data_IF_178732108424
#
_entry.id   IF_178732108424
#
_cell.length_a   1.000
_cell.length_b   1.000
_cell.length_c   1.000
_cell.angle_alpha   90.00
_cell.angle_beta   90.00
_cell.angle_gamma   90.00
#
_symmetry.space_group_name_H-M   'P 1'
#
loop_
_entity.id
_entity.type
_entity.pdbx_description
1 polymer ?
#
# COMPACT_ATOMS: atom_id res chain seq x y z
N UNK A 1 3.83 13.55 22.50
CA UNK A 1 2.15 13.96 21.79
C UNK A 1 2.42 13.49 19.91
N UNK A 2 1.40 12.11 19.45
CA UNK A 2 1.14 12.26 18.19
C UNK A 2 0.70 13.23 17.98
N UNK A 3 0.81 13.76 16.92
CA UNK A 3 0.47 14.79 16.08
C UNK A 3 -0.91 14.23 15.51
N UNK A 4 -2.01 15.16 15.83
CA UNK A 4 -3.35 14.59 15.38
C UNK A 4 -3.85 15.05 13.69
N UNK A 5 -2.84 15.51 13.03
CA UNK A 5 -2.83 15.72 11.68
C UNK A 5 -2.51 14.76 10.59
N UNK A 6 -1.46 14.03 10.58
CA UNK A 6 -0.97 12.76 9.48
C UNK A 6 -1.38 11.21 9.80
N UNK A 7 -2.03 10.28 9.56
CA UNK A 7 -1.30 9.00 9.64
C UNK A 7 -0.69 8.64 8.88
N UNK A 8 0.43 7.79 9.49
CA UNK A 8 1.49 7.66 8.43
C UNK A 8 1.75 5.97 8.24
N UNK A 9 1.44 5.18 6.98
CA UNK A 9 1.72 4.05 6.67
C UNK A 9 2.87 3.91 6.17
N UNK A 10 3.83 2.91 6.80
CA UNK A 10 4.94 2.64 6.27
C UNK A 10 5.12 1.31 5.08
N UNK A 11 4.78 1.52 3.72
CA UNK A 11 4.72 0.65 3.14
C UNK A 11 6.17 -0.48 2.94
N UNK A 12 6.13 -1.79 3.05
CA UNK A 12 7.21 -2.72 3.30
C UNK A 12 7.52 -3.14 1.42
N UNK A 13 6.34 -3.39 1.33
CA UNK A 13 5.85 -4.36 -0.19
C UNK A 13 7.12 -5.80 0.08
N UNK A 14 7.73 -6.18 -1.27
CA UNK A 14 8.95 -7.57 -0.78
C UNK A 14 10.03 -7.23 -0.35
N UNK A 15 10.11 -5.96 0.49
CA UNK A 15 11.48 -5.60 0.91
C UNK A 15 12.14 -6.98 2.24
N UNK A 16 11.12 -7.45 2.39
CA UNK A 16 11.43 -8.72 3.26
C UNK A 16 12.34 -9.99 2.57
N UNK A 17 11.88 -9.87 1.29
CA UNK A 17 13.19 -11.15 0.26
C UNK A 17 12.78 -12.49 1.19
N UNK A 18 11.60 -13.01 1.47
CA UNK A 18 11.27 -14.14 1.55
C UNK A 18 11.52 -14.50 3.08
N UNK A 19 12.19 -13.35 3.98
CA UNK A 19 12.17 -13.89 5.61
C UNK A 19 11.77 -13.12 6.30
N UNK A 20 10.39 -13.64 6.95
CA UNK A 20 9.42 -13.13 7.89
C UNK A 20 10.59 -12.73 9.02
N UNK A 21 11.52 -12.69 9.37
CA UNK A 21 12.57 -12.24 10.84
C UNK A 21 12.49 -10.40 10.25
N UNK A 22 13.13 -10.70 8.78
CA UNK A 22 13.34 -9.27 8.32
C UNK A 22 11.83 -8.66 8.28
N UNK A 23 11.03 -9.15 7.55
CA UNK A 23 9.37 -8.42 7.61
C UNK A 23 9.37 -7.68 8.92
N UNK A 24 9.45 -8.77 10.01
CA UNK A 24 9.33 -8.04 11.12
C UNK A 24 10.58 -6.75 11.88
N UNK A 25 11.76 -7.21 11.55
CA UNK A 25 12.65 -5.77 11.47
C UNK A 25 12.45 -4.67 10.88
N UNK A 26 11.82 -4.73 9.41
CA UNK A 26 10.81 -3.12 9.06
C UNK A 26 9.90 -2.95 9.69
N UNK A 27 9.21 -3.65 10.01
CA UNK A 27 8.19 -3.23 11.08
C UNK A 27 8.58 -2.64 12.61
N UNK A 28 9.45 -3.28 12.80
CA UNK A 28 9.69 -2.53 14.14
C UNK A 28 10.70 -1.32 14.02
N UNK A 29 11.38 -1.29 12.76
CA UNK A 29 11.94 -0.38 12.00
C UNK A 29 10.90 1.15 11.93
N UNK A 30 9.95 0.63 11.32
CA UNK A 30 9.12 1.60 11.07
C UNK A 30 8.40 2.46 12.32
N UNK A 31 8.17 1.52 13.00
CA UNK A 31 7.49 1.74 14.25
C UNK A 31 8.42 2.80 15.11
N UNK A 32 9.58 2.83 15.13
CA UNK A 32 10.57 3.35 15.93
C UNK A 32 10.48 4.71 15.79
N UNK A 33 10.41 4.76 13.74
CA UNK A 33 10.36 6.37 13.16
C UNK A 33 9.25 6.58 13.42
N UNK A 34 8.13 6.02 13.91
CA UNK A 34 6.89 6.77 14.34
C UNK A 34 5.88 6.47 13.44
N UNK A 35 5.89 5.86 12.42
CA UNK A 35 4.64 4.95 11.71
C UNK A 35 3.35 4.93 12.17
N UNK A 36 2.63 5.52 12.28
CA UNK A 36 1.42 4.49 12.46
C UNK A 36 0.51 3.19 12.56
N UNK A 37 0.94 2.48 11.09
CA UNK A 37 0.96 1.93 10.52
C UNK A 37 1.91 1.11 9.89
N UNK A 38 1.95 -0.50 9.68
CA UNK A 38 2.41 -1.18 8.58
C UNK A 38 1.90 -1.67 7.19
N UNK A 39 2.67 -1.14 6.24
CA UNK A 39 1.75 -1.95 4.51
C UNK A 39 2.30 -3.02 4.10
N UNK A 40 1.85 -4.22 4.32
CA UNK A 40 1.85 -5.56 3.57
C UNK A 40 1.24 -6.20 2.43
N UNK A 41 1.74 -6.50 1.73
CA UNK A 41 0.96 -7.25 0.97
C UNK A 41 1.30 -9.06 0.80
N UNK A 42 0.26 -9.59 0.78
CA UNK A 42 -0.52 -10.98 1.24
C UNK A 42 -1.05 -11.38 -0.05
N UNK A 43 -0.43 -12.59 -0.41
CA UNK A 43 -0.55 -12.65 -2.09
C UNK A 43 -0.87 -14.38 -2.42
N UNK A 44 -1.92 -14.86 -3.19
CA UNK A 44 -1.65 -16.06 -3.59
C UNK A 44 -1.15 -16.11 -4.81
N UNK A 45 0.10 -16.05 -5.45
CA UNK A 45 0.47 -15.60 -6.12
C UNK A 45 -0.10 -16.59 -7.53
N UNK A 46 -0.57 -18.25 -7.79
CA UNK A 46 -1.05 -18.54 -8.66
C UNK A 46 -2.17 -17.56 -8.95
N UNK A 47 -2.92 -17.80 -7.94
CA UNK A 47 -4.26 -16.58 -8.09
C UNK A 47 -4.41 -15.30 -8.78
N UNK A 48 -3.35 -15.05 -8.24
CA UNK A 48 -3.22 -13.04 -8.88
C UNK A 48 -2.05 -13.59 -10.13
N UNK A 49 -1.39 -13.65 -10.34
CA UNK A 49 -0.53 -13.67 -11.82
C UNK A 49 -0.58 -14.91 -12.35
N UNK A 50 -0.03 -13.97 -13.80
CA UNK A 50 -0.01 -15.47 -14.80
C UNK A 50 1.68 -15.38 -14.96
N UNK A 51 2.38 -16.91 -15.20
CA UNK A 51 4.06 -17.23 -15.62
C UNK A 51 4.31 -16.02 -16.64
N UNK A 52 3.26 -16.08 -17.28
CA UNK A 52 3.10 -15.65 -19.20
C UNK A 52 2.56 -14.85 -19.21
N UNK A 53 2.62 -13.19 -20.12
CA UNK A 53 2.23 -12.14 -20.80
C UNK A 53 1.73 -12.46 -22.13
N UNK A 54 0.93 -11.88 -22.59
CA UNK A 54 1.04 -11.89 -24.08
C UNK A 54 2.03 -11.53 -25.27
N UNK A 55 2.92 -10.39 -24.10
CA UNK A 55 3.99 -9.31 -24.46
C UNK A 55 5.80 -10.54 -24.30
N UNK A 56 5.71 -11.58 -23.41
CA UNK A 56 6.38 -12.12 -23.35
C UNK A 56 6.18 -12.44 -21.51
N UNK A 57 7.47 -12.97 -20.61
CA UNK A 57 7.91 -12.60 -19.49
C UNK A 57 7.86 -11.84 -18.78
N UNK A 58 6.55 -11.17 -17.51
CA UNK A 58 6.96 -9.89 -17.03
C UNK A 58 8.71 -9.52 -16.22
N UNK A 59 9.29 -8.61 -16.01
CA UNK A 59 10.47 -8.44 -15.19
C UNK A 59 10.14 -7.61 -14.16
N UNK A 60 11.32 -7.67 -13.40
CA UNK A 60 11.34 -6.78 -11.88
C UNK A 60 11.65 -5.75 -12.40
N UNK A 61 11.39 -4.77 -11.31
CA UNK A 61 11.65 -3.10 -11.66
C UNK A 61 12.71 -2.68 -10.73
N UNK A 62 13.33 -1.83 -10.84
CA UNK A 62 14.77 -1.18 -9.67
C UNK A 62 15.76 -2.02 -9.43
N UNK A 63 16.13 -2.00 -10.80
CA UNK A 63 17.88 -2.89 -10.27
C UNK A 63 17.64 -4.39 -10.63
N UNK A 64 16.17 -4.92 -10.54
CA UNK A 64 16.39 -6.59 -10.68
C UNK A 64 15.92 -6.99 -12.09
N UNK A 65 15.65 -5.93 -13.18
CA UNK A 65 15.29 -6.67 -14.38
C UNK A 65 15.49 -7.63 -15.20
N UNK A 66 16.72 -8.53 -14.82
CA UNK A 66 17.20 -9.27 -15.28
C UNK A 66 16.17 -10.23 -14.55
N UNK A 67 15.50 -10.50 -13.93
CA UNK A 67 14.68 -11.13 -12.88
C UNK A 67 13.36 -11.94 -13.66
N UNK A 68 12.76 -12.75 -13.87
CA UNK A 68 11.41 -12.64 -14.24
C UNK A 68 10.28 -12.33 -12.85
N UNK A 69 9.04 -11.45 -13.10
CA UNK A 69 8.44 -11.22 -11.74
C UNK A 69 8.10 -12.42 -11.26
N UNK A 70 7.70 -13.30 -11.84
CA UNK A 70 6.27 -14.47 -11.65
C UNK A 70 7.13 -15.25 -10.52
N UNK A 71 8.14 -15.89 -10.95
CA UNK A 71 9.35 -16.56 -10.34
C UNK A 71 9.79 -15.69 -9.33
N UNK A 72 10.82 -14.88 -9.16
CA UNK A 72 10.63 -13.57 -8.13
C UNK A 72 10.14 -13.92 -7.01
N UNK A 73 8.66 -12.91 -7.45
CA UNK A 73 7.52 -13.13 -6.23
C UNK A 73 6.99 -14.45 -5.62
N UNK A 74 7.46 -15.56 -6.54
CA UNK A 74 6.93 -17.04 -5.96
C UNK A 74 8.03 -17.08 -4.74
N UNK A 75 9.34 -17.08 -5.39
CA UNK A 75 10.55 -17.91 -4.03
C UNK A 75 10.81 -16.47 -3.34
N UNK A 76 9.83 -15.23 -3.15
CA UNK A 76 10.44 -14.55 -2.34
C UNK A 76 8.98 -14.34 -1.26
N UNK A 77 7.69 -14.94 -1.83
CA UNK A 77 6.23 -14.79 -1.01
C UNK A 77 6.56 -15.90 0.21
N UNK A 78 5.89 -14.95 1.69
CA UNK A 78 6.11 -15.70 2.99
C UNK A 78 4.57 -16.63 3.07
N UNK A 79 5.00 -17.65 3.36
CA UNK A 79 3.98 -19.03 4.06
C UNK A 79 3.10 -17.95 5.13
N UNK A 80 1.42 -18.82 4.87
CA UNK A 80 0.22 -18.80 5.67
C UNK A 80 0.98 -18.24 7.11
N UNK A 81 2.12 -19.46 7.52
CA UNK A 81 2.38 -19.64 8.98
C UNK A 81 2.97 -18.06 9.45
N UNK A 82 3.98 -18.02 8.12
CA UNK A 82 5.16 -16.33 8.72
C UNK A 82 4.11 -15.09 8.66
N UNK A 83 3.64 -15.07 7.93
CA UNK A 83 1.64 -13.80 7.82
C UNK A 83 1.34 -13.96 9.20
N UNK A 84 1.26 -14.99 9.68
CA UNK A 84 0.11 -15.26 11.11
C UNK A 84 1.21 -14.96 11.89
N UNK A 85 2.65 -15.08 12.07
CA UNK A 85 3.66 -15.22 13.27
C UNK A 85 4.14 -13.74 13.19
N UNK A 86 3.68 -12.89 12.30
CA UNK A 86 4.34 -11.66 11.86
C UNK A 86 2.86 -10.25 12.63
N UNK A 87 1.86 -10.84 11.86
CA UNK A 87 0.76 -10.11 12.90
C UNK A 87 0.46 -10.30 14.42
N UNK A 88 0.93 -11.44 15.12
CA UNK A 88 1.07 -11.71 16.23
C UNK A 88 2.11 -10.28 16.98
N UNK A 89 3.62 -10.69 16.10
CA UNK A 89 4.24 -9.69 16.39
C UNK A 89 3.71 -8.16 16.52
N UNK A 90 3.29 -7.61 15.45
CA UNK A 90 2.46 -6.77 15.32
C UNK A 90 1.63 -6.29 16.02
N UNK A 91 0.99 -6.57 16.67
CA UNK A 91 -0.27 -7.08 17.67
C UNK A 91 0.66 -6.17 18.94
N UNK A 92 1.63 -7.91 19.27
CA UNK A 92 2.56 -7.24 20.86
C UNK A 92 3.27 -5.93 20.81
N UNK A 93 3.49 -5.22 19.43
CA UNK A 93 3.71 -3.92 19.19
C UNK A 93 3.15 -2.99 19.08
N UNK A 94 1.99 -3.11 19.03
CA UNK A 94 0.84 -2.32 18.93
C UNK A 94 1.10 -1.22 17.53
N UNK A 95 1.74 -1.36 16.80
CA UNK A 95 1.83 -1.15 15.41
C UNK A 95 0.33 -1.30 14.56
N UNK A 96 -0.63 -0.65 13.95
CA UNK A 96 -1.92 -1.08 13.32
C UNK A 96 -1.16 -1.87 11.80
N UNK A 97 -2.02 -2.59 11.80
CA UNK A 97 -1.84 -3.31 10.04
C UNK A 97 -2.44 -3.10 9.03
N UNK A 98 -2.12 -2.49 7.81
CA UNK A 98 -2.30 -2.45 7.17
C UNK A 98 -2.10 -3.75 5.59
N UNK A 99 -3.25 -4.36 5.45
CA UNK A 99 -3.47 -5.46 4.77
C UNK A 99 -3.94 -4.85 2.94
N UNK A 100 -2.77 -5.05 2.41
CA UNK A 100 -3.32 -5.35 0.71
C UNK A 100 -3.03 -6.80 0.16
N UNK A 101 -4.93 -7.27 0.40
CA UNK A 101 -4.75 -8.16 0.05
C UNK A 101 -5.01 -8.37 -1.97
N UNK A 102 -3.91 -9.16 -2.53
CA UNK A 102 -4.00 -8.80 -4.20
C UNK A 102 -5.12 -9.86 -5.31
N UNK A 103 -5.47 -10.77 -3.82
CA UNK A 103 -7.06 -11.48 -4.06
C UNK A 103 -7.74 -12.43 -3.27
N UNK A 104 -8.63 -12.92 -3.47
CA UNK A 104 -9.83 -13.06 -2.91
C UNK A 104 -9.07 -14.17 -1.50
N UNK A 105 -8.71 -15.10 -2.39
CA UNK A 105 -7.88 -16.17 -1.34
C UNK A 105 -7.48 -15.98 -0.26
N UNK A 106 -6.39 -14.46 -0.60
CA UNK A 106 -5.69 -13.97 0.06
C UNK A 106 -6.40 -12.65 1.19
N UNK A 107 -7.85 -12.38 0.24
CA UNK A 107 -8.27 -11.39 1.55
C UNK A 107 -9.12 -12.20 2.71
N UNK A 108 -10.23 -13.51 2.52
CA UNK A 108 -10.39 -15.16 3.34
C UNK A 108 -9.12 -15.28 4.10
N UNK A 109 -8.22 -15.53 3.78
CA UNK A 109 -6.48 -16.00 4.93
C UNK A 109 -6.74 -14.38 5.69
N UNK A 110 -6.47 -12.83 5.20
CA UNK A 110 -6.36 -12.27 6.23
C UNK A 110 -7.60 -11.74 6.92
N UNK A 111 -8.91 -12.38 6.87
CA UNK A 111 -10.03 -12.62 7.78
C UNK A 111 -9.92 -13.36 8.71
N UNK A 112 -9.47 -14.66 8.31
CA UNK A 112 -9.48 -15.58 9.56
C UNK A 112 -8.50 -15.62 9.92
N UNK A 113 -7.17 -15.27 10.04
CA UNK A 113 -6.09 -15.30 10.76
C UNK A 113 -5.30 -13.90 11.11
N UNK A 114 -5.39 -13.13 10.38
CA UNK A 114 -4.60 -11.89 10.48
C UNK A 114 -5.67 -10.50 11.06
N UNK A 115 -6.74 -10.49 10.69
CA UNK A 115 -7.54 -9.48 11.13
C UNK A 115 -6.88 -8.27 11.18
N UNK A 116 -7.03 -7.67 9.66
CA UNK A 116 -5.90 -6.04 9.93
C UNK A 116 -7.30 -4.95 10.50
N UNK A 117 -6.39 -4.30 10.83
CA UNK A 117 -7.13 -2.77 11.32
C UNK A 117 -7.92 -1.46 9.66
N UNK A 118 -6.78 -1.99 8.75
CA UNK A 118 -7.00 -1.44 7.73
C UNK A 118 -6.94 -2.41 6.13
N UNK A 119 -7.41 -2.57 5.56
CA UNK A 119 -7.11 -2.74 4.08
C UNK A 119 -7.03 -1.93 2.65
N UNK A 120 -6.20 -2.35 2.31
CA UNK A 120 -5.53 -1.81 0.70
C UNK A 120 -5.86 -2.26 -0.42
N UNK A 121 -6.88 -1.36 -0.95
CA UNK A 121 -7.36 -2.05 -2.76
C UNK A 121 -5.91 -1.39 -3.95
N UNK A 122 -6.00 -1.75 -4.28
CA UNK A 122 -4.98 -1.50 -5.47
C UNK A 122 -5.97 -0.77 -6.73
N UNK A 123 -5.62 -0.54 -7.55
CA UNK A 123 -6.02 0.09 -8.46
C UNK A 123 -6.13 -0.80 -9.67
N UNK A 124 -5.47 -1.81 -9.86
CA UNK A 124 -6.08 -2.72 -10.69
C UNK A 124 -6.79 -3.66 -10.36
N UNK A 125 -7.40 -3.74 -8.87
CA UNK A 125 -8.26 -4.20 -9.00
C UNK A 125 -9.68 -3.46 -8.65
N UNK A 126 -9.64 -2.84 -9.69
CA UNK A 126 -10.76 -1.82 -9.49
C UNK A 126 -11.90 -2.00 -10.50
N UNK A 127 -11.40 -2.77 -11.46
CA UNK A 127 -12.05 -3.61 -12.66
C UNK A 127 -12.79 -4.98 -12.08
N UNK A 128 -11.97 -5.60 -11.06
CA UNK A 128 -12.92 -6.68 -10.29
C UNK A 128 -14.11 -6.35 -9.62
N UNK A 129 -15.15 -6.37 -10.22
CA UNK A 129 -16.30 -6.04 -9.21
C UNK A 129 -16.55 -7.21 -8.04
N UNK A 130 -16.68 -8.39 -8.47
CA UNK A 130 -16.30 -9.42 -7.22
C UNK A 130 -15.54 -9.19 -6.05
N UNK A 131 -14.27 -8.81 -6.54
CA UNK A 131 -13.09 -8.73 -5.63
C UNK A 131 -13.65 -7.33 -4.95
N UNK A 132 -13.93 -6.35 -5.08
CA UNK A 132 -14.61 -4.76 -4.53
C UNK A 132 -15.62 -5.04 -3.80
N UNK A 133 -16.75 -5.76 -3.58
CA UNK A 133 -17.63 -6.36 -2.65
C UNK A 133 -17.08 -7.38 -1.31
N UNK A 134 -16.33 -7.89 -2.20
CA UNK A 134 -15.76 -9.44 -1.18
C UNK A 134 -14.94 -8.57 -0.10
N UNK A 135 -14.15 -7.57 -0.68
CA UNK A 135 -13.93 -6.49 0.19
C UNK A 135 -14.44 -5.29 1.12
N UNK A 136 -15.54 -5.24 0.53
CA UNK A 136 -16.75 -4.14 0.98
C UNK A 136 -17.17 -4.76 2.41
N UNK A 137 -17.50 -5.77 2.10
CA UNK A 137 -17.90 -7.40 3.23
C UNK A 137 -17.71 -7.20 4.70
N UNK A 138 -16.01 -7.25 4.30
CA UNK A 138 -15.43 -7.26 5.46
C UNK A 138 -15.26 -6.23 7.00
N UNK A 139 -16.16 -4.43 5.97
CA UNK A 139 -16.54 -3.42 6.58
C UNK A 139 -15.46 -2.71 7.43
N UNK A 140 -14.09 -3.05 6.92
CA UNK A 140 -12.86 -2.46 7.54
C UNK A 140 -12.90 -1.19 6.82
N UNK A 141 -12.47 -0.08 7.41
CA UNK A 141 -11.43 0.94 6.73
C UNK A 141 -10.75 0.61 5.56
N UNK A 142 -11.00 1.23 4.16
CA UNK A 142 -10.04 0.78 3.42
C UNK A 142 -9.47 2.14 2.25
N UNK A 143 -8.14 1.98 2.24
CA UNK A 143 -7.52 2.64 1.16
C UNK A 143 -8.10 2.68 -0.39
N UNK A 144 -7.69 3.47 -0.89
CA UNK A 144 -8.48 2.61 -2.14
C UNK A 144 -7.14 3.65 -3.51
N UNK A 145 -6.06 2.49 -3.71
CA UNK A 145 -5.10 3.28 -4.56
C UNK A 145 -5.14 3.77 -5.66
N UNK A 146 -5.21 4.90 -6.11
CA UNK A 146 -6.02 5.18 -7.76
C UNK A 146 -5.43 5.85 -8.50
N UNK A 147 -3.89 5.37 -8.59
CA UNK A 147 -2.68 5.64 -9.50
C UNK A 147 -3.11 5.13 -10.65
N UNK A 148 -3.16 5.61 -12.03
CA UNK A 148 -3.28 4.72 -13.36
C UNK A 148 -5.01 4.49 -13.48
N UNK A 149 -6.35 4.87 -12.28
CA UNK A 149 -7.56 4.56 -12.60
C UNK A 149 -8.16 5.95 -13.11
N UNK A 150 -9.13 5.70 -14.34
CA UNK A 150 -9.46 6.77 -14.59
C UNK A 150 -11.03 7.23 -13.60
N UNK A 151 -11.20 8.15 -13.81
CA UNK A 151 -12.26 9.08 -12.78
C UNK A 151 -13.72 7.74 -12.98
N UNK A 152 -14.32 7.46 -14.02
CA UNK A 152 -15.10 6.85 -13.99
C UNK A 152 -14.86 5.73 -13.39
N UNK A 153 -14.27 5.02 -13.37
CA UNK A 153 -13.58 3.90 -12.47
C UNK A 153 -13.16 3.98 -11.20
N UNK A 154 -12.78 5.06 -10.90
CA UNK A 154 -12.68 5.47 -9.27
C UNK A 154 -14.23 5.37 -8.45
N UNK A 155 -15.30 6.45 -9.32
CA UNK A 155 -16.77 6.49 -9.02
C UNK A 155 -17.80 4.91 -9.01
N UNK A 156 -17.08 4.53 -10.26
CA UNK A 156 -18.20 3.03 -10.06
C UNK A 156 -17.52 2.14 -8.78
N UNK A 157 -16.02 2.47 -8.77
CA UNK A 157 -15.77 1.48 -7.12
C UNK A 157 -15.80 1.90 -6.19
N UNK A 158 -16.37 3.34 -5.94
CA UNK A 158 -16.65 3.70 -4.42
C UNK A 158 -18.19 3.26 -4.24
N UNK A 159 -18.95 3.62 -5.47
CA UNK A 159 -20.27 3.06 -5.39
C UNK A 159 -20.43 1.68 -5.55
N UNK A 160 -19.89 1.06 -6.14
CA UNK A 160 -19.56 -0.52 -5.69
C UNK A 160 -19.06 -0.60 -4.03
N UNK A 161 -18.51 -0.23 -3.72
CA UNK A 161 -17.92 -0.12 -2.43
C UNK A 161 -18.76 -0.03 -1.51
N UNK A 162 -19.38 0.91 -1.65
CA UNK A 162 -20.61 1.90 -0.58
C UNK A 162 -21.54 1.32 -0.43
N UNK A 163 -22.07 0.51 -1.95
CA UNK A 163 -23.65 -0.36 -1.82
C UNK A 163 -23.51 -1.78 -1.34
N UNK A 164 -22.36 -1.97 -1.19
CA UNK A 164 -22.25 -3.77 -0.84
C UNK A 164 -21.82 -3.47 0.70
N UNK A 165 -21.83 -2.06 1.53
CA UNK A 165 -21.92 -2.05 2.88
C UNK A 165 -20.12 -2.06 3.22
N UNK A 166 -19.41 -1.45 2.60
CA UNK A 166 -18.18 -1.36 2.89
C UNK A 166 -17.84 0.11 4.08
N UNK A 167 -17.08 0.04 4.70
CA UNK A 167 -16.43 0.80 5.81
C UNK A 167 -15.94 2.30 5.02
N UNK A 168 -14.95 3.08 5.94
CA UNK A 168 -14.82 4.10 5.64
C UNK A 168 -13.34 4.08 4.24
N UNK A 169 -13.73 5.30 3.39
CA UNK A 169 -12.10 5.18 2.57
C UNK A 169 -11.71 6.34 2.65
N UNK A 170 -10.45 6.02 2.08
CA UNK A 170 -9.13 7.08 2.05
C UNK A 170 -8.62 6.86 0.55
N UNK A 171 -9.02 7.59 -0.15
CA UNK A 171 -8.18 7.98 -1.75
C UNK A 171 -6.80 7.88 -1.57
N UNK A 172 -6.12 7.10 -2.01
CA UNK A 172 -4.51 7.23 -2.22
C UNK A 172 -4.22 8.14 -3.37
N UNK A 173 -4.29 8.76 -3.56
CA UNK A 173 -3.07 9.28 -5.02
C UNK A 173 -2.03 9.43 -5.26
N UNK A 174 -1.35 8.86 -6.20
CA UNK A 174 -0.65 8.70 -6.86
C UNK A 174 -0.17 7.75 -7.99
N UNK A 175 1.27 7.57 -8.31
CA UNK A 175 1.53 6.58 -9.32
C UNK A 175 2.03 5.09 -9.28
N UNK A 176 1.41 4.37 -10.83
CA UNK A 176 2.22 3.15 -10.41
C UNK A 176 3.59 2.86 -10.83
N UNK A 177 4.35 3.61 -11.48
CA UNK A 177 5.52 3.88 -11.50
C UNK A 177 6.47 3.76 -10.64
N UNK A 178 7.46 3.10 -10.11
CA UNK A 178 8.63 3.65 -9.53
C UNK A 178 10.36 3.92 -10.08
N UNK A 179 10.95 4.78 -9.84
CA UNK A 179 10.53 5.89 -9.14
C UNK A 179 9.69 6.65 -9.72
N UNK A 180 8.43 7.54 -9.45
CA UNK A 180 7.84 8.52 -10.08
C UNK A 180 8.60 9.92 -9.70
N UNK A 181 8.93 10.57 -10.48
CA UNK A 181 9.46 11.61 -11.12
C UNK A 181 9.04 13.03 -10.29
N UNK A 182 9.38 13.91 -9.81
CA UNK A 182 9.11 15.03 -9.00
C UNK A 182 7.52 15.89 -9.50
N UNK A 183 7.92 15.66 -11.00
CA UNK A 183 6.89 16.56 -12.05
C UNK A 183 5.76 15.96 -11.98
N UNK A 184 5.86 14.86 -11.87
CA UNK A 184 4.81 14.07 -12.41
C UNK A 184 3.98 13.51 -11.22
N UNK A 185 4.63 13.85 -10.09
CA UNK A 185 3.06 14.08 -8.62
C UNK A 185 2.55 14.33 -8.83
N UNK A 186 1.64 15.42 -9.40
CA UNK A 186 0.49 16.43 -9.34
C UNK A 186 -0.31 16.27 -8.13
N UNK A 187 0.39 16.98 -7.05
CA UNK A 187 -0.12 17.17 -5.87
C UNK A 187 -1.43 17.52 -5.81
N UNK A 188 -1.57 18.86 -6.76
CA UNK A 188 -2.59 19.67 -5.87
C UNK A 188 -3.80 18.57 -7.00
N UNK A 189 -3.99 17.91 -7.45
CA UNK A 189 -4.77 16.58 -7.98
C UNK A 189 -5.68 16.22 -6.42
N UNK A 190 -5.29 16.12 -5.54
CA UNK A 190 -5.74 15.82 -4.30
C UNK A 190 -6.93 16.35 -4.09
N UNK A 191 -6.31 17.59 -3.83
CA UNK A 191 -7.83 18.54 -3.44
C UNK A 191 -9.14 18.61 -4.56
N UNK A 192 -8.84 18.16 -6.14
CA UNK A 192 -9.72 17.97 -6.84
C UNK A 192 -10.79 16.55 -6.61
N UNK A 193 -9.98 15.64 -6.12
CA UNK A 193 -9.79 14.13 -5.93
C UNK A 193 -11.32 14.10 -4.98
N UNK A 194 -10.53 15.11 -3.45
CA UNK A 194 -11.57 15.10 -2.40
C UNK A 194 -12.61 15.94 -2.83
N UNK A 195 -12.83 17.27 -3.09
CA UNK A 195 -14.10 17.98 -3.85
C UNK A 195 -14.90 17.20 -4.90
N UNK A 196 -14.40 15.99 -5.20
CA UNK A 196 -15.34 15.23 -6.51
C UNK A 196 -16.00 14.19 -5.67
N UNK A 197 -14.66 13.47 -5.22
CA UNK A 197 -15.95 12.38 -4.18
C UNK A 197 -16.17 12.14 -3.06
N UNK A 198 -16.00 13.46 -2.35
CA UNK A 198 -16.14 13.69 -0.92
C UNK A 198 -15.77 12.69 -0.10
N UNK A 199 -14.17 12.21 -0.12
CA UNK A 199 -14.00 11.03 0.83
C UNK A 199 -12.01 12.01 0.87
N UNK A 200 -11.87 11.56 2.06
CA UNK A 200 -10.16 11.76 2.31
C UNK A 200 -9.50 10.78 1.63
N UNK A 201 -8.68 12.40 1.29
CA UNK A 201 -7.10 11.63 -0.08
C UNK A 201 -6.11 11.97 0.83
N UNK A 202 -5.09 10.79 0.71
CA UNK A 202 -3.97 10.21 0.79
C UNK A 202 -2.68 10.37 -0.55
N UNK A 203 -1.67 10.51 0.27
CA UNK A 203 -0.61 10.26 -0.67
C UNK A 203 0.14 9.13 -0.67
N UNK A 204 0.01 8.67 -2.13
CA UNK A 204 0.71 6.92 -2.32
C UNK A 204 2.12 7.77 -2.51
N UNK A 205 3.43 7.68 -2.24
CA UNK A 205 4.45 8.03 -2.67
C UNK A 205 5.25 7.14 -2.99
N UNK A 206 5.94 7.27 -4.21
CA UNK A 206 6.57 6.56 -5.09
C UNK A 206 8.05 7.31 -5.45
N UNK A 207 8.44 8.41 -4.88
CA UNK A 207 9.13 9.26 -4.86
C UNK A 207 10.87 8.21 -4.31
N UNK A 208 11.88 8.57 -5.51
CA UNK A 208 12.99 7.92 -5.14
C UNK A 208 13.57 9.14 -3.40
N UNK A 209 13.50 8.39 -2.83
CA UNK A 209 14.02 9.03 -1.70
C UNK A 209 15.13 9.31 -1.21
N UNK A 210 15.92 9.41 -2.17
CA UNK A 210 17.62 9.78 -2.20
C UNK A 210 17.54 11.26 -2.52
N UNK A 211 16.47 12.04 -3.39
CA UNK A 211 16.24 13.58 -3.24
C UNK A 211 15.78 14.05 -1.89
N UNK A 212 16.79 15.36 -1.29
CA UNK A 212 15.90 16.28 -0.08
C UNK A 212 14.83 16.88 -0.19
N UNK A 213 14.55 17.01 -1.84
CA UNK A 213 12.78 17.82 -2.44
C UNK A 213 12.03 16.65 -2.29
N UNK A 214 12.50 15.56 -2.59
CA UNK A 214 11.12 14.18 -2.33
C UNK A 214 10.96 14.32 -0.99
N UNK A 215 11.41 14.23 -0.18
CA UNK A 215 11.17 14.76 1.71
C UNK A 215 10.27 15.52 1.76
N UNK A 216 10.16 16.92 1.00
CA UNK A 216 9.09 17.66 1.15
C UNK A 216 7.80 17.67 0.27
N UNK A 217 7.78 17.04 -0.19
CA UNK A 217 6.19 16.65 -1.38
C UNK A 217 5.17 16.01 -0.26
N UNK A 218 5.31 15.21 0.49
CA UNK A 218 4.44 15.20 1.45
C UNK A 218 3.89 15.91 2.52
N UNK A 219 4.95 16.98 3.02
CA UNK A 219 4.97 18.05 3.70
C UNK A 219 4.16 19.43 2.54
N UNK A 220 4.31 19.22 1.49
CA UNK A 220 3.86 20.07 0.38
C UNK A 220 2.37 19.61 0.21
N UNK A 221 2.48 18.45 0.05
CA UNK A 221 0.85 17.54 -0.18
C UNK A 221 -0.12 17.84 1.71
N UNK A 222 0.07 18.11 2.23
CA UNK A 222 -0.55 18.20 3.88
C UNK A 222 -0.74 20.11 3.45
N UNK A 223 -0.08 20.88 2.94
CA UNK A 223 -0.03 22.29 3.03
C UNK A 223 -1.19 22.47 2.32
N UNK A 224 -1.14 21.97 0.63
CA UNK A 224 -1.84 22.11 -0.08
C UNK A 224 -3.70 21.85 0.31
N UNK A 225 -3.54 20.61 1.20
CA UNK A 225 -4.96 20.21 1.28
C UNK A 225 -5.16 19.44 3.01
N UNK A 226 -5.34 20.82 3.63
CA UNK A 226 -5.16 20.43 5.45
C UNK A 226 -6.18 20.09 6.06
N UNK A 227 -7.39 19.85 5.25
CA UNK A 227 -9.14 19.25 5.54
C UNK A 227 -8.81 17.97 4.97
N UNK A 228 -8.43 17.48 3.62
CA UNK A 228 -8.27 16.17 3.07
C UNK A 228 -7.63 15.38 3.76
N UNK A 229 -6.49 15.64 4.27
CA UNK A 229 -5.47 14.75 4.44
C UNK A 229 -5.67 13.78 5.47
N UNK A 230 -5.67 12.40 5.56
CA UNK A 230 -5.27 11.68 6.23
C UNK A 230 -4.10 11.03 5.63
N UNK A 231 -2.91 11.23 5.12
CA UNK A 231 -1.97 10.64 4.39
C UNK A 231 -0.89 9.98 4.80
N UNK A 232 -1.34 8.89 3.45
CA UNK A 232 -0.42 7.82 3.58
C UNK A 232 0.99 7.99 3.01
N UNK A 233 1.88 7.87 3.54
CA UNK A 233 3.34 8.28 2.74
C UNK A 233 4.00 6.86 2.84
N UNK A 234 4.01 6.87 1.44
CA UNK A 234 4.60 4.76 1.17
C UNK A 234 6.26 5.45 1.06
N UNK A 235 6.87 4.80 1.87
CA UNK A 235 8.44 5.40 2.00
C UNK A 235 9.16 3.55 1.75
N UNK A 236 9.67 3.49 0.38
CA UNK A 236 10.38 2.61 0.47
C UNK A 236 11.89 3.23 0.71
N UNK A 237 12.12 4.19 1.73
CA UNK A 237 13.24 4.73 2.23
C UNK A 237 13.79 4.03 3.55
N UNK A 238 13.24 2.88 3.78
CA UNK A 238 13.15 2.09 5.29
C UNK A 238 14.94 1.23 4.76
N UNK A 239 15.02 1.05 3.43
CA UNK A 239 16.73 -0.10 3.20
C UNK A 239 17.26 1.09 3.42
N UNK A 240 17.25 2.64 3.86
CA UNK A 240 18.44 3.27 3.34
C UNK A 240 18.53 4.10 4.61
N UNK A 241 17.95 3.68 5.37
CA UNK A 241 17.98 4.86 6.80
C UNK A 241 18.77 3.51 8.02
N UNK A 242 19.04 2.24 7.40
CA UNK A 242 19.55 1.24 8.58
C UNK A 242 21.30 1.58 7.99
N UNK A 243 22.07 1.79 6.65
CA UNK A 243 22.77 1.94 6.48
C UNK A 243 23.96 3.08 7.14
N UNK A 244 23.06 4.18 7.24
CA UNK A 244 23.77 5.39 7.85
C UNK A 244 24.09 5.59 9.60
N UNK A 245 23.98 4.52 9.87
CA UNK A 245 23.22 4.17 11.58
C UNK A 245 25.21 3.33 11.85
N UNK A 246 25.49 2.92 11.36
CA UNK A 246 26.98 1.69 11.33
C UNK A 246 28.00 2.08 10.64
N UNK A 247 28.68 3.68 10.18
CA UNK A 247 29.78 4.38 9.63
C UNK A 247 30.18 5.32 10.72
#
# INVERSE_FOLDING_TARGET
>A
MRNKGIFVIAEMAWAHDGSVDKAIDIMKAAQEAGADAIGIHVTDIPTYMVPHYGSGEGRVSAGKEHLKVYQYVLDINLAHDDWIRFAEVARATGIALCVMPNDKVSLEFCEAHISPEFYVLAAAAFVEAEFVKAVAQTRRPTFFRIGGATLGEIESSLNLFRSNGGGEITLLHGFQNYPTKLEDTNIRQMQSLHELFGAPVGLADHIDGGDIVAKTVPLLAWLSAPHALRSTLHGIGLKRARISKRL
#
